data_IF_685485593486
#
_entry.id   IF_685485593486
#
_cell.length_a   1.000
_cell.length_b   1.000
_cell.length_c   1.000
_cell.angle_alpha   90.00
_cell.angle_beta   90.00
_cell.angle_gamma   90.00
#
_symmetry.space_group_name_H-M   'P 1'
#
loop_
_entity.id
_entity.type
_entity.pdbx_description
1 polymer ?
#
# COMPACT_ATOMS: atom_id res chain seq x y z
N UNK A 1 12.42 -19.88 -36.69
CA UNK A 1 11.77 -18.38 -35.95
C UNK A 1 10.82 -19.08 -34.62
N UNK A 2 11.56 -19.18 -33.93
CA UNK A 2 10.15 -19.61 -32.61
C UNK A 2 11.01 -19.60 -31.29
N UNK A 3 12.24 -18.61 -31.06
CA UNK A 3 13.19 -18.70 -30.33
C UNK A 3 12.73 -17.26 -29.61
N UNK A 4 12.95 -16.44 -30.67
CA UNK A 4 11.99 -15.19 -30.13
C UNK A 4 10.49 -14.55 -29.24
N UNK A 5 9.57 -15.51 -30.30
CA UNK A 5 8.07 -15.86 -29.31
C UNK A 5 8.52 -16.50 -27.83
N UNK A 6 8.88 -17.53 -27.39
CA UNK A 6 9.60 -18.14 -26.47
C UNK A 6 9.95 -16.71 -25.54
N UNK A 7 10.97 -16.30 -25.70
CA UNK A 7 11.46 -15.58 -25.15
C UNK A 7 10.34 -14.30 -24.53
N UNK A 8 9.52 -13.59 -25.68
CA UNK A 8 8.46 -12.32 -25.06
C UNK A 8 7.50 -13.38 -24.09
N UNK A 9 7.51 -14.36 -24.18
CA UNK A 9 6.07 -15.23 -22.87
C UNK A 9 6.74 -15.06 -22.14
N UNK A 10 8.16 -15.57 -22.29
CA UNK A 10 8.88 -15.26 -20.67
C UNK A 10 8.92 -14.24 -19.95
N UNK A 11 9.47 -13.15 -20.91
CA UNK A 11 9.49 -11.56 -20.36
C UNK A 11 7.80 -10.81 -19.29
N UNK A 12 6.71 -11.56 -20.57
CA UNK A 12 5.42 -11.19 -19.90
C UNK A 12 5.26 -11.89 -18.01
N UNK A 13 5.53 -13.18 -18.55
CA UNK A 13 5.60 -13.51 -17.22
C UNK A 13 6.42 -13.67 -16.16
N UNK A 14 7.42 -13.19 -16.37
CA UNK A 14 8.43 -12.54 -15.45
C UNK A 14 7.56 -11.62 -14.98
N UNK A 15 7.25 -10.40 -15.73
CA UNK A 15 6.27 -8.67 -15.18
C UNK A 15 5.32 -9.26 -14.47
N UNK A 16 4.56 -10.11 -14.75
CA UNK A 16 3.04 -10.81 -13.90
C UNK A 16 3.41 -11.00 -12.78
N UNK A 17 4.60 -12.58 -12.49
CA UNK A 17 5.27 -12.48 -11.53
C UNK A 17 5.09 -11.53 -10.38
N UNK A 18 6.23 -10.15 -10.89
CA UNK A 18 6.41 -9.11 -10.07
C UNK A 18 5.54 -8.61 -9.54
N UNK A 19 4.60 -8.25 -11.22
CA UNK A 19 3.32 -7.55 -10.25
C UNK A 19 2.44 -8.34 -9.42
N UNK A 20 2.83 -9.55 -9.06
CA UNK A 20 1.38 -10.50 -7.89
C UNK A 20 2.23 -10.28 -7.00
N UNK A 21 3.93 -10.38 -6.63
CA UNK A 21 4.26 -10.68 -5.27
C UNK A 21 4.49 -8.77 -4.65
N UNK A 22 4.27 -7.90 -5.63
CA UNK A 22 4.29 -6.20 -4.85
C UNK A 22 3.14 -6.34 -4.86
N UNK A 23 1.92 -6.45 -5.21
CA UNK A 23 0.37 -6.49 -5.50
C UNK A 23 -0.20 -7.26 -4.13
N UNK A 24 0.29 -8.42 -3.74
CA UNK A 24 0.59 -9.51 -2.49
C UNK A 24 0.64 -9.36 -1.47
N UNK A 25 1.46 -7.99 -0.60
CA UNK A 25 2.29 -7.98 0.09
C UNK A 25 1.72 -6.86 1.08
N UNK A 26 0.59 -6.07 0.50
CA UNK A 26 -0.29 -4.87 1.58
C UNK A 26 -0.99 -5.58 2.48
N UNK A 27 -0.89 -6.37 3.55
CA UNK A 27 -1.77 -6.53 4.39
C UNK A 27 -1.96 -5.13 5.31
N UNK A 28 -3.50 -4.81 5.84
CA UNK A 28 -4.13 -3.94 6.70
C UNK A 28 -3.50 -4.32 8.07
N UNK A 29 -2.91 -3.54 8.81
CA UNK A 29 -2.32 -3.97 9.79
C UNK A 29 -2.77 -2.88 11.06
N UNK A 30 -3.13 -1.26 11.25
CA UNK A 30 -4.21 -0.76 11.96
C UNK A 30 -5.23 0.18 11.14
N UNK A 31 -5.90 0.75 12.08
CA UNK A 31 -7.18 1.39 11.13
C UNK A 31 -6.87 2.63 12.47
N UNK A 32 -6.16 4.17 11.97
CA UNK A 32 -6.43 5.16 12.72
C UNK A 32 -7.87 5.86 12.93
N UNK A 33 -8.12 6.67 14.16
CA UNK A 33 -9.38 7.26 14.11
C UNK A 33 -8.97 8.70 14.75
N UNK A 34 -8.89 9.54 13.86
CA UNK A 34 -8.31 10.85 14.32
C UNK A 34 -7.11 11.27 13.52
N UNK A 35 -6.81 12.31 13.46
CA UNK A 35 -5.34 12.74 12.84
C UNK A 35 -3.98 12.64 13.72
N UNK A 36 -4.33 12.93 15.49
CA UNK A 36 -3.40 12.24 16.34
C UNK A 36 -2.77 11.07 16.39
N UNK A 37 -3.80 9.87 15.83
CA UNK A 37 -3.55 8.20 16.11
C UNK A 37 -2.76 8.20 14.93
N UNK A 38 -2.96 8.26 13.58
CA UNK A 38 -2.78 8.23 12.50
C UNK A 38 -1.36 9.11 12.29
N UNK A 39 -0.81 10.13 12.81
CA UNK A 39 0.59 10.44 12.48
C UNK A 39 1.44 9.83 13.96
N UNK A 40 0.92 9.82 14.97
CA UNK A 40 1.66 9.31 15.80
C UNK A 40 2.08 7.63 14.87
N UNK A 41 1.31 7.02 14.25
CA UNK A 41 1.56 5.70 14.19
C UNK A 41 2.24 5.81 12.73
N UNK A 42 1.79 6.35 11.71
CA UNK A 42 3.01 7.11 10.71
C UNK A 42 4.57 7.23 10.97
N UNK A 43 4.77 7.86 11.66
CA UNK A 43 6.06 8.47 12.38
C UNK A 43 6.81 7.19 12.45
N UNK A 44 6.36 6.15 13.56
CA UNK A 44 6.65 5.10 14.12
C UNK A 44 7.11 4.76 12.80
N UNK A 45 6.67 4.29 11.42
CA UNK A 45 6.66 3.26 10.48
C UNK A 45 7.60 3.97 10.15
N UNK A 46 8.04 5.27 9.29
CA UNK A 46 8.86 6.15 9.07
C UNK A 46 10.25 5.81 9.78
N UNK A 47 9.95 5.67 11.22
CA UNK A 47 11.52 5.80 11.93
C UNK A 47 11.81 4.30 12.00
N UNK A 48 10.90 3.33 11.88
CA UNK A 48 11.42 1.80 11.40
C UNK A 48 11.75 1.50 10.22
N UNK A 49 11.57 2.34 9.08
CA UNK A 49 11.92 2.29 7.51
C UNK A 49 11.08 1.09 6.67
N UNK A 50 9.58 1.22 7.54
CA UNK A 50 8.73 0.15 6.36
C UNK A 50 8.28 1.01 5.78
N UNK A 51 8.14 0.27 4.40
CA UNK A 51 7.28 0.78 3.50
C UNK A 51 5.71 0.57 3.97
N UNK A 52 4.80 1.88 4.53
CA UNK A 52 3.06 1.69 4.76
C UNK A 52 2.52 2.43 3.55
N UNK A 53 1.20 1.85 3.20
CA UNK A 53 0.46 2.88 2.31
C UNK A 53 -0.73 3.27 3.55
N UNK A 54 -1.48 4.11 3.07
CA UNK A 54 -2.81 4.88 3.94
C UNK A 54 -3.84 5.27 2.64
N UNK A 55 -4.73 4.41 2.87
CA UNK A 55 -6.29 5.22 2.27
C UNK A 55 -6.43 5.52 2.86
N UNK A 56 -6.88 7.06 2.48
CA UNK A 56 -7.64 8.02 2.82
C UNK A 56 -9.33 8.11 2.49
N UNK A 57 -10.02 8.01 2.81
CA UNK A 57 -11.46 7.90 2.35
C UNK A 57 -11.69 9.14 1.57
N UNK A 58 -12.08 8.80 0.09
CA UNK A 58 -12.19 9.94 -1.17
C UNK A 58 -12.83 11.16 -0.45
N UNK A 59 -13.20 11.00 0.79
CA UNK A 59 -15.02 12.35 1.21
C UNK A 59 -13.96 12.87 1.62
N UNK A 60 -12.84 12.89 2.18
CA UNK A 60 -11.74 13.80 2.88
C UNK A 60 -11.85 15.22 2.56
N UNK A 61 -12.25 16.01 1.86
CA UNK A 61 -12.39 17.19 1.26
C UNK A 61 -13.53 17.61 2.00
N UNK A 62 -14.22 17.61 2.20
CA UNK A 62 -15.93 17.39 2.55
C UNK A 62 -16.10 17.77 4.03
N UNK A 63 -15.07 17.75 4.97
CA UNK A 63 -15.17 17.45 6.10
C UNK A 63 -14.23 17.12 6.95
N UNK A 64 -13.13 18.73 6.86
CA UNK A 64 -11.98 18.98 7.85
C UNK A 64 -12.42 19.06 9.27
N UNK A 65 -13.61 19.06 10.07
CA UNK A 65 -13.68 18.89 10.98
C UNK A 65 -14.66 17.60 11.88
N UNK A 66 -14.79 16.84 11.11
CA UNK A 66 -15.11 15.61 11.77
C UNK A 66 -13.93 14.93 12.15
N UNK A 67 -13.38 14.68 13.32
CA UNK A 67 -12.40 13.78 14.22
C UNK A 67 -12.57 12.24 14.17
N UNK A 68 -13.60 12.03 13.47
CA UNK A 68 -13.63 10.43 12.89
C UNK A 68 -13.27 10.03 11.68
N UNK A 69 -12.55 10.72 11.52
CA UNK A 69 -11.95 10.77 9.78
C UNK A 69 -10.97 9.39 10.43
N UNK A 70 -11.49 7.93 9.69
CA UNK A 70 -10.98 6.68 9.46
C UNK A 70 -9.69 6.55 8.85
N UNK A 71 -8.27 6.37 9.02
CA UNK A 71 -7.19 6.26 8.58
C UNK A 71 -6.86 4.49 7.83
N UNK A 72 -7.14 4.03 7.24
CA UNK A 72 -6.53 2.31 6.67
C UNK A 72 -4.85 2.75 7.06
N UNK A 73 -4.13 1.85 7.53
CA UNK A 73 -2.82 1.84 7.18
C UNK A 73 -2.38 0.22 6.91
N UNK A 74 -1.59 0.57 6.06
CA UNK A 74 -1.30 -0.84 5.21
C UNK A 74 -0.08 -1.01 5.05
N UNK A 75 0.60 -2.51 5.81
CA UNK A 75 1.75 -2.11 5.76
C UNK A 75 2.59 -3.45 4.52
N UNK A 76 3.81 -3.45 3.98
CA UNK A 76 4.34 -4.47 3.00
C UNK A 76 4.79 -5.25 4.19
N UNK A 77 3.86 -6.52 3.63
CA UNK A 77 4.53 -7.94 4.91
C UNK A 77 6.08 -8.23 3.52
N UNK A 78 7.01 -8.08 4.92
CA UNK A 78 8.00 -8.13 4.09
C UNK A 78 8.90 -9.35 3.58
#
# INVERSE_FOLDING_TARGET
MWVGGILLVLIIGLISIVQLILNRKWELIYTAYGYEDYFKTISKLKDEGVKYKVELPVNARSDRFNDNTQYDIYVKRK
#
